data_IF_061384779783
#
_entry.id   IF_061384779783
#
_cell.length_a   1.000
_cell.length_b   1.000
_cell.length_c   1.000
_cell.angle_alpha   90.00
_cell.angle_beta   90.00
_cell.angle_gamma   90.00
#
_symmetry.space_group_name_H-M   'P 1'
#
loop_
_entity.id
_entity.type
_entity.pdbx_description
1 polymer ?
#
# COMPACT_ATOMS: atom_id res chain seq x y z
N UNK A 1 58.91 -1.05 65.10
CA UNK A 1 57.46 -0.33 65.88
C UNK A 1 57.74 0.89 65.07
N UNK A 2 56.75 1.66 64.63
CA UNK A 2 56.74 2.53 62.97
C UNK A 2 56.95 4.03 63.80
N UNK A 3 58.03 4.57 63.21
CA UNK A 3 58.30 5.83 62.94
C UNK A 3 58.60 5.89 61.23
N UNK A 4 58.99 7.49 61.16
CA UNK A 4 58.00 8.26 60.76
C UNK A 4 57.96 9.21 59.28
N UNK A 5 56.90 9.92 59.14
CA UNK A 5 56.96 10.74 57.62
C UNK A 5 57.97 11.17 57.59
N UNK A 6 59.40 10.37 56.87
CA UNK A 6 60.52 10.98 56.05
C UNK A 6 59.75 11.26 54.63
N UNK A 7 59.79 12.12 53.85
CA UNK A 7 60.82 13.10 53.16
C UNK A 7 60.92 13.27 51.90
N UNK A 8 61.32 14.79 52.13
CA UNK A 8 61.17 15.74 51.08
C UNK A 8 59.90 16.07 50.14
N UNK A 9 59.15 17.27 50.02
CA UNK A 9 59.58 18.51 49.44
C UNK A 9 60.53 18.39 48.39
N UNK A 10 59.95 18.89 47.08
CA UNK A 10 61.04 19.61 46.18
C UNK A 10 61.21 18.92 45.38
N UNK A 11 60.55 17.57 44.64
CA UNK A 11 60.65 17.39 43.17
C UNK A 11 59.67 17.34 42.20
N UNK A 12 59.44 17.92 40.93
CA UNK A 12 58.79 17.16 39.66
C UNK A 12 57.22 17.73 39.76
N UNK A 13 56.75 18.88 39.87
CA UNK A 13 55.40 19.06 39.17
C UNK A 13 55.23 18.85 38.16
N UNK A 14 55.94 17.92 36.91
CA UNK A 14 56.10 17.52 35.71
C UNK A 14 56.25 16.13 35.15
N UNK A 15 56.01 15.47 36.30
CA UNK A 15 55.91 13.65 36.26
C UNK A 15 54.06 13.09 36.44
N UNK A 16 53.20 14.22 36.26
CA UNK A 16 51.63 13.84 36.04
C UNK A 16 51.64 13.51 34.85
N UNK A 17 52.20 13.64 33.73
CA UNK A 17 51.67 13.00 32.27
C UNK A 17 51.81 12.24 31.90
N UNK A 18 52.00 10.50 32.45
CA UNK A 18 52.81 9.49 31.40
C UNK A 18 51.87 8.29 32.34
N UNK A 19 50.83 8.46 32.61
CA UNK A 19 50.08 6.76 33.42
C UNK A 19 48.53 7.13 33.21
N UNK A 20 48.35 7.91 32.70
CA UNK A 20 46.69 7.52 32.09
C UNK A 20 46.70 7.23 30.52
N UNK A 21 47.01 6.72 29.78
CA UNK A 21 46.65 5.68 28.88
C UNK A 21 45.96 6.27 27.46
N UNK A 22 47.40 5.61 26.83
CA UNK A 22 47.58 5.29 25.39
C UNK A 22 46.15 4.52 24.91
N UNK A 23 45.22 4.18 25.31
CA UNK A 23 43.73 3.24 25.18
C UNK A 23 42.62 3.77 24.66
N UNK A 24 42.40 4.93 24.95
CA UNK A 24 40.95 5.40 24.65
C UNK A 24 40.84 6.62 23.84
N UNK A 25 41.87 7.07 22.82
CA UNK A 25 42.05 7.73 21.61
C UNK A 25 41.55 7.30 20.52
N UNK A 26 40.85 6.22 20.24
CA UNK A 26 40.09 5.15 19.41
C UNK A 26 39.09 4.94 19.97
N UNK A 27 38.24 5.24 20.58
CA UNK A 27 36.88 4.98 20.66
C UNK A 27 35.98 5.92 20.54
N UNK A 28 35.89 7.35 20.17
CA UNK A 28 35.76 8.29 19.56
C UNK A 28 35.59 8.59 18.01
N UNK A 29 35.77 7.67 17.05
CA UNK A 29 35.03 7.46 15.56
C UNK A 29 33.92 6.35 15.65
N UNK A 30 33.72 5.82 16.39
CA UNK A 30 32.18 4.28 16.16
C UNK A 30 30.78 4.94 16.94
N UNK A 31 31.12 6.40 17.62
CA UNK A 31 29.93 6.95 18.22
C UNK A 31 28.87 7.49 17.43
N UNK A 32 29.92 8.44 16.09
CA UNK A 32 28.28 9.12 15.45
C UNK A 32 28.15 8.25 14.46
N UNK A 33 28.62 7.36 14.06
CA UNK A 33 27.67 5.87 13.12
C UNK A 33 26.99 5.30 13.66
N UNK A 34 26.92 5.15 14.48
CA UNK A 34 25.36 4.68 15.60
C UNK A 34 24.28 5.56 15.63
N UNK A 35 23.96 6.98 14.97
CA UNK A 35 22.92 7.58 14.82
C UNK A 35 22.36 7.86 13.69
N UNK A 36 22.61 6.84 12.40
CA UNK A 36 22.31 7.37 11.39
C UNK A 36 21.08 6.00 10.78
N UNK A 37 21.73 5.03 11.79
CA UNK A 37 20.65 4.02 11.67
C UNK A 37 18.96 3.72 11.57
N UNK A 38 18.22 4.18 12.85
CA UNK A 38 17.69 4.32 13.64
C UNK A 38 16.44 5.54 13.34
N UNK A 39 16.03 5.77 11.67
CA UNK A 39 14.76 6.13 11.01
C UNK A 39 14.09 5.70 9.96
N UNK A 40 14.92 4.56 9.42
CA UNK A 40 13.95 4.03 8.45
C UNK A 40 12.36 2.86 9.70
N UNK A 41 11.81 4.29 9.26
CA UNK A 41 10.13 3.84 9.53
C UNK A 41 10.02 3.11 8.12
N UNK A 42 10.11 1.31 8.47
CA UNK A 42 9.03 0.80 7.25
C UNK A 42 7.84 1.94 7.13
N UNK A 43 7.54 2.13 6.05
CA UNK A 43 6.08 2.04 5.82
C UNK A 43 5.75 1.14 5.95
N UNK A 44 5.14 0.46 6.76
CA UNK A 44 3.59 -0.58 7.45
C UNK A 44 2.85 0.51 5.60
N UNK A 45 2.93 0.39 4.99
CA UNK A 45 1.42 0.97 4.12
C UNK A 45 0.83 -0.22 4.78
N UNK A 46 0.05 0.64 5.40
CA UNK A 46 -1.44 0.04 5.78
C UNK A 46 -2.02 -0.10 4.93
N UNK A 47 -1.96 -1.81 4.44
CA UNK A 47 -3.36 -2.39 3.75
C UNK A 47 -4.12 -2.45 4.00
N UNK A 48 -4.50 -0.69 3.26
CA UNK A 48 -5.96 -0.89 3.05
C UNK A 48 -6.58 -1.30 2.36
N UNK A 49 -7.29 -2.56 2.10
CA UNK A 49 -7.93 -3.49 1.15
C UNK A 49 -7.75 -2.58 -0.20
N UNK A 50 -7.00 -3.23 -0.92
CA UNK A 50 -6.66 -2.43 -1.91
C UNK A 50 -8.25 -2.89 -3.13
N UNK A 51 -7.95 -1.70 -3.46
CA UNK A 51 -9.07 -1.52 -4.59
C UNK A 51 -9.32 -2.59 -6.00
N UNK A 52 -7.65 -2.56 -5.80
CA UNK A 52 -7.43 -4.37 -6.98
C UNK A 52 -7.89 -5.58 -6.03
N UNK A 53 -7.60 -5.71 -4.80
CA UNK A 53 -8.51 -6.77 -3.94
C UNK A 53 -9.49 -7.21 -3.99
N UNK A 54 -10.75 -5.42 -3.60
CA UNK A 54 -11.87 -5.90 -3.85
C UNK A 54 -12.53 -6.33 -5.02
N UNK A 55 -11.67 -5.65 -6.09
CA UNK A 55 -12.07 -6.04 -7.96
C UNK A 55 -11.99 -7.25 -7.90
N UNK A 56 -11.09 -7.71 -7.70
CA UNK A 56 -10.62 -9.56 -7.85
C UNK A 56 -11.95 -10.08 -6.89
N UNK A 57 -12.27 -10.15 -6.14
CA UNK A 57 -13.26 -10.65 -4.94
C UNK A 57 -14.84 -9.93 -6.01
N UNK A 58 -14.55 -8.67 -6.34
CA UNK A 58 -15.99 -9.04 -7.30
C UNK A 58 -15.82 -9.70 -8.97
N UNK A 59 -15.12 -10.11 -9.19
CA UNK A 59 -14.86 -11.04 -10.07
C UNK A 59 -15.60 -12.47 -9.89
N UNK A 60 -14.33 -12.69 -8.91
CA UNK A 60 -14.80 -13.99 -8.01
C UNK A 60 -16.04 -14.20 -7.66
N UNK A 61 -16.82 -13.23 -7.07
CA UNK A 61 -18.20 -13.36 -6.91
C UNK A 61 -19.26 -14.10 -8.15
N UNK A 62 -20.08 -14.77 -7.53
CA UNK A 62 -20.99 -15.53 -8.62
C UNK A 62 -22.75 -14.80 -8.78
N UNK A 63 -22.84 -14.55 -6.90
CA UNK A 63 -23.96 -14.54 -6.80
C UNK A 63 -24.40 -12.92 -6.56
N UNK A 64 -25.54 -12.31 -7.04
CA UNK A 64 -26.12 -11.22 -6.70
C UNK A 64 -25.86 -10.45 -5.30
N UNK A 65 -26.02 -11.52 -4.09
CA UNK A 65 -25.79 -10.54 -3.06
C UNK A 65 -24.29 -10.88 -2.32
N UNK A 66 -23.46 -11.49 -2.79
CA UNK A 66 -22.10 -11.31 -2.82
C UNK A 66 -21.37 -10.55 -3.56
N UNK A 67 -21.73 -9.94 -4.97
CA UNK A 67 -21.25 -9.16 -5.60
C UNK A 67 -21.57 -7.54 -4.75
N UNK A 68 -22.72 -7.21 -4.24
CA UNK A 68 -23.06 -6.53 -3.41
C UNK A 68 -22.38 -6.12 -2.00
N UNK A 69 -22.05 -6.76 -1.26
CA UNK A 69 -21.34 -7.06 -0.26
C UNK A 69 -19.77 -6.40 -0.45
N UNK A 70 -19.22 -6.98 -1.79
CA UNK A 70 -18.15 -6.47 -2.30
C UNK A 70 -18.25 -4.81 -2.95
N UNK A 71 -19.20 -4.76 -3.33
CA UNK A 71 -19.45 -3.28 -3.79
C UNK A 71 -19.58 -1.89 -2.49
N UNK A 72 -20.08 -2.87 -1.54
CA UNK A 72 -19.83 -1.62 -0.09
C UNK A 72 -18.95 -1.87 0.22
N UNK A 73 -18.01 -3.16 -0.16
CA UNK A 73 -16.65 -2.55 0.49
C UNK A 73 -16.24 -1.58 -0.50
N UNK A 74 -16.31 -1.80 -2.06
CA UNK A 74 -15.32 -1.29 -2.44
C UNK A 74 -16.04 0.50 -2.42
N UNK A 75 -17.53 0.78 -1.61
CA UNK A 75 -17.69 2.18 -1.71
C UNK A 75 -17.18 3.04 -0.33
N UNK A 76 -16.51 2.46 0.64
CA UNK A 76 -15.84 2.23 1.19
C UNK A 76 -14.17 2.46 1.31
N UNK A 77 -13.83 2.31 0.00
CA UNK A 77 -12.31 2.29 -0.39
C UNK A 77 -12.05 4.27 -0.44
N UNK A 78 -10.88 4.54 0.20
CA UNK A 78 -10.98 5.86 -0.23
C UNK A 78 -9.99 6.24 -1.36
N UNK A 79 -10.44 5.48 -2.79
CA UNK A 79 -9.82 5.81 -4.11
C UNK A 79 -11.03 6.37 -5.22
N UNK A 80 -9.85 7.34 -5.65
CA UNK A 80 -10.39 8.22 -6.98
C UNK A 80 -11.58 7.07 -7.87
N UNK A 81 -10.68 6.11 -8.15
CA UNK A 81 -11.02 4.84 -9.05
C UNK A 81 -12.50 4.09 -8.65
N UNK A 82 -12.64 4.19 -7.45
CA UNK A 82 -13.97 3.75 -6.84
C UNK A 82 -14.87 4.19 -7.56
N UNK A 83 -14.90 5.09 -7.68
CA UNK A 83 -15.95 6.59 -7.77
C UNK A 83 -16.60 5.91 -9.47
N UNK A 84 -15.25 5.50 -10.25
CA UNK A 84 -15.77 5.07 -11.67
C UNK A 84 -16.08 3.75 -12.17
N UNK A 85 -15.60 2.66 -11.11
CA UNK A 85 -16.16 1.39 -10.89
C UNK A 85 -17.57 1.61 -10.57
N UNK A 86 -18.10 2.16 -9.64
CA UNK A 86 -19.54 2.71 -9.25
C UNK A 86 -20.13 2.40 -10.24
N UNK A 87 -19.85 3.75 -11.04
CA UNK A 87 -20.81 4.49 -12.34
C UNK A 87 -20.25 3.57 -13.47
N UNK A 88 -19.41 2.91 -13.77
CA UNK A 88 -19.94 1.98 -14.86
C UNK A 88 -20.12 0.64 -14.39
N UNK A 89 -20.75 0.14 -13.18
CA UNK A 89 -21.39 -0.56 -12.65
C UNK A 89 -22.87 -0.38 -12.77
N UNK A 90 -23.37 0.49 -12.19
CA UNK A 90 -24.18 1.48 -12.46
C UNK A 90 -24.97 1.22 -13.97
N UNK A 91 -24.04 2.22 -15.23
CA UNK A 91 -24.52 1.56 -16.11
C UNK A 91 -24.32 0.47 -17.01
N UNK A 92 -24.03 -0.31 -16.22
CA UNK A 92 -24.13 -1.84 -17.02
C UNK A 92 -22.87 -2.13 -17.60
N UNK A 93 -21.74 -1.41 -18.19
CA UNK A 93 -21.25 -1.61 -18.86
C UNK A 93 -19.50 -2.18 -18.66
N UNK A 94 -19.55 -3.11 -17.23
CA UNK A 94 -18.76 -3.93 -16.83
C UNK A 94 -18.87 -4.94 -17.05
N UNK A 95 -17.80 -5.68 -18.05
CA UNK A 95 -17.85 -6.98 -17.91
C UNK A 95 -16.60 -7.70 -17.41
N UNK A 96 -16.57 -9.16 -17.77
CA UNK A 96 -15.63 -10.15 -17.07
C UNK A 96 -15.29 -10.70 -18.42
N UNK A 97 -13.79 -11.26 -18.83
CA UNK A 97 -13.25 -11.97 -19.59
C UNK A 97 -13.08 -13.39 -18.76
N UNK A 98 -14.07 -14.38 -19.85
CA UNK A 98 -13.86 -15.67 -19.40
C UNK A 98 -12.17 -16.42 -18.98
N UNK A 99 -11.10 -15.78 -20.17
CA UNK A 99 -9.84 -16.01 -19.79
C UNK A 99 -9.18 -15.48 -18.89
N UNK A 100 -9.09 -14.52 -18.47
CA UNK A 100 -7.88 -13.67 -17.49
C UNK A 100 -8.92 -13.45 -16.05
N UNK A 101 -10.40 -14.05 -16.27
CA UNK A 101 -11.27 -13.11 -15.19
C UNK A 101 -11.00 -11.44 -14.67
N UNK A 102 -10.19 -10.94 -15.78
CA UNK A 102 -10.31 -9.59 -15.94
C UNK A 102 -11.55 -8.34 -16.10
N UNK A 103 -11.32 -7.70 -15.52
CA UNK A 103 -12.66 -6.30 -15.42
C UNK A 103 -12.38 -5.37 -16.62
N UNK A 104 -13.08 -5.43 -17.60
CA UNK A 104 -13.15 -4.88 -18.94
C UNK A 104 -14.48 -4.44 -19.09
N UNK A 105 -14.40 -3.32 -19.96
CA UNK A 105 -15.36 -2.48 -19.99
C UNK A 105 -15.28 -3.08 -22.04
N UNK A 106 -17.20 -3.60 -22.48
CA UNK A 106 -17.27 -3.80 -23.89
C UNK A 106 -18.18 -3.37 -24.14
N UNK A 107 -17.37 -2.32 -25.30
CA UNK A 107 -18.55 -1.68 -26.63
C UNK A 107 -18.67 -2.43 -27.71
N UNK A 108 -20.22 -2.32 -27.95
CA UNK A 108 -20.79 -2.97 -29.61
C UNK A 108 -19.61 -3.09 -30.64
N UNK A 109 -19.06 -4.12 -31.17
CA UNK A 109 -18.68 -3.92 -32.71
C UNK A 109 -19.12 -4.86 -33.22
N UNK A 110 -18.89 -4.42 -34.97
CA UNK A 110 -19.54 -5.46 -36.09
C UNK A 110 -19.99 -6.77 -36.01
N UNK A 111 -18.93 -7.10 -35.66
CA UNK A 111 -18.69 -8.37 -34.97
C UNK A 111 -18.41 -9.30 -34.03
N UNK A 112 -18.75 -8.62 -32.91
CA UNK A 112 -18.18 -8.64 -31.17
C UNK A 112 -18.25 -7.56 -30.64
N UNK A 113 -17.67 -7.77 -29.57
CA UNK A 113 -17.29 -6.70 -28.67
C UNK A 113 -15.76 -6.08 -28.71
N UNK A 114 -15.70 -4.83 -28.81
CA UNK A 114 -14.18 -4.27 -28.66
C UNK A 114 -14.02 -3.90 -26.97
N UNK A 115 -13.11 -4.80 -26.45
CA UNK A 115 -12.93 -4.85 -25.25
C UNK A 115 -11.79 -3.71 -25.04
N UNK A 116 -12.00 -3.15 -23.52
CA UNK A 116 -10.89 -2.52 -22.78
C UNK A 116 -10.76 -2.51 -21.39
N UNK A 117 -9.37 -2.88 -21.15
CA UNK A 117 -9.08 -2.93 -19.57
C UNK A 117 -9.50 -1.90 -18.61
N UNK A 118 -10.65 -2.21 -17.83
CA UNK A 118 -11.00 -0.89 -16.79
C UNK A 118 -10.39 0.01 -16.04
N UNK A 119 -9.05 -0.20 -15.74
CA UNK A 119 -8.09 0.27 -14.86
C UNK A 119 -6.98 1.13 -15.43
N UNK A 120 -6.69 0.83 -16.73
CA UNK A 120 -5.51 1.05 -17.56
C UNK A 120 -6.28 1.84 -19.08
N UNK A 121 -7.20 1.32 -19.07
CA UNK A 121 -8.11 2.10 -20.32
C UNK A 121 -7.06 0.80 -21.97
N UNK A 122 -6.43 0.18 -21.31
CA UNK A 122 -5.60 -0.51 -22.66
C UNK A 122 -6.76 -1.42 -23.32
N UNK A 123 -6.58 -1.46 -24.83
CA UNK A 123 -7.26 -1.61 -25.94
C UNK A 123 -7.03 -2.98 -25.30
N UNK A 124 -7.87 -4.55 -25.28
CA UNK A 124 -6.86 -5.84 -25.42
C UNK A 124 -7.75 -6.18 -26.79
N UNK A 125 -8.64 -5.17 -27.51
CA UNK A 125 -9.17 -5.34 -28.89
C UNK A 125 -10.43 -6.34 -29.50
N UNK A 126 -10.75 -7.27 -29.80
CA UNK A 126 -12.34 -7.68 -30.47
C UNK A 126 -12.08 -8.87 -29.73
N UNK A 127 -13.59 -9.43 -29.41
CA UNK A 127 -13.81 -10.53 -28.43
C UNK A 127 -14.61 -11.08 -29.06
N UNK A 128 -14.83 -12.37 -28.77
CA UNK A 128 -16.15 -12.86 -29.47
C UNK A 128 -17.53 -12.71 -27.91
N UNK A 129 -18.72 -12.45 -28.55
CA UNK A 129 -19.89 -12.46 -27.43
C UNK A 129 -19.79 -13.42 -25.96
N UNK A 130 -19.19 -14.74 -26.81
CA UNK A 130 -19.37 -15.68 -25.75
C UNK A 130 -17.76 -15.22 -24.67
N UNK A 131 -17.28 -15.14 -24.83
CA UNK A 131 -15.74 -14.60 -24.32
C UNK A 131 -15.92 -13.62 -22.86
N UNK A 132 -16.89 -12.95 -23.00
CA UNK A 132 -17.18 -12.35 -21.98
C UNK A 132 -18.51 -12.11 -20.80
N UNK A 133 -18.44 -11.95 -20.07
CA UNK A 133 -19.63 -12.29 -18.89
C UNK A 133 -20.07 -10.38 -18.56
N UNK A 134 -21.04 -10.24 -18.71
CA UNK A 134 -21.46 -8.90 -18.24
C UNK A 134 -21.63 -9.16 -16.45
N UNK A 135 -21.58 -8.05 -15.83
CA UNK A 135 -21.71 -8.08 -14.40
C UNK A 135 -22.67 -7.33 -14.20
N UNK A 136 -23.98 -8.24 -13.82
CA UNK A 136 -25.21 -7.67 -14.06
C UNK A 136 -25.26 -7.67 -11.77
N UNK A 137 -26.33 -6.44 -11.67
CA UNK A 137 -26.21 -5.98 -10.89
C UNK A 137 -27.54 -5.20 -10.44
N UNK A 138 -27.45 -5.15 -8.84
CA UNK A 138 -29.19 -5.05 -8.66
C UNK A 138 -29.74 -3.24 -8.18
N UNK A 139 -30.33 -2.99 -8.52
CA UNK A 139 -30.91 -1.71 -7.99
C UNK A 139 -30.27 -1.21 -6.68
N UNK A 140 -29.77 -2.18 -5.59
CA UNK A 140 -29.27 -1.25 -4.33
C UNK A 140 -28.05 -0.77 -4.74
N UNK A 141 -27.28 -0.55 -6.22
CA UNK A 141 -25.87 -0.74 -6.51
C UNK A 141 -26.46 1.60 -6.08
N UNK A 142 -27.50 1.62 -6.16
CA UNK A 142 -27.62 3.25 -6.44
C UNK A 142 -27.36 3.47 -5.04
N UNK A 143 -28.03 2.51 -4.23
CA UNK A 143 -27.68 3.38 -2.47
C UNK A 143 -26.36 3.38 -2.01
N UNK A 144 -25.15 2.10 -2.91
CA UNK A 144 -23.91 2.55 -2.26
C UNK A 144 -22.98 3.77 -2.98
N UNK A 145 -23.60 4.22 -4.61
CA UNK A 145 -22.72 5.26 -5.15
C UNK A 145 -23.26 6.79 -4.36
N UNK A 146 -25.02 6.56 -3.58
CA UNK A 146 -25.16 7.89 -2.93
C UNK A 146 -23.99 8.00 -1.65
N UNK A 147 -24.10 6.54 -0.75
CA UNK A 147 -23.38 6.69 0.34
C UNK A 147 -21.98 6.81 0.20
N UNK A 148 -21.15 6.41 -0.79
CA UNK A 148 -19.75 6.95 -1.55
C UNK A 148 -19.47 8.42 -1.33
N UNK A 149 -20.84 8.86 -2.12
CA UNK A 149 -20.90 10.43 -2.18
C UNK A 149 -21.11 11.24 -1.17
N UNK A 150 -21.41 10.63 -0.15
CA UNK A 150 -22.06 11.59 1.25
C UNK A 150 -20.81 11.23 2.12
N UNK A 151 -19.82 10.24 2.17
CA UNK A 151 -18.58 10.04 2.98
C UNK A 151 -17.64 11.09 2.64
N UNK A 152 -17.67 11.71 1.32
CA UNK A 152 -16.43 12.25 1.06
C UNK A 152 -17.09 13.90 0.95
N UNK A 153 -17.52 14.71 1.37
CA UNK A 153 -18.48 15.77 1.24
C UNK A 153 -17.89 16.46 3.30
#
# INVERSE_FOLDING_TARGET
>A
MRLPASFFDGARSEEISEYWITVHLQFWQGFVLFLVGAMTIPAEEVVAQSLTDALESLIAADSSPEKQIVIETISTIDDPRALSVLEALLEGQLYTTRQDQSLVIAESADRGYQIRVFLTDEDLGRVGRRDVSRISVNNSLRGFYVAYLQHRV
#
